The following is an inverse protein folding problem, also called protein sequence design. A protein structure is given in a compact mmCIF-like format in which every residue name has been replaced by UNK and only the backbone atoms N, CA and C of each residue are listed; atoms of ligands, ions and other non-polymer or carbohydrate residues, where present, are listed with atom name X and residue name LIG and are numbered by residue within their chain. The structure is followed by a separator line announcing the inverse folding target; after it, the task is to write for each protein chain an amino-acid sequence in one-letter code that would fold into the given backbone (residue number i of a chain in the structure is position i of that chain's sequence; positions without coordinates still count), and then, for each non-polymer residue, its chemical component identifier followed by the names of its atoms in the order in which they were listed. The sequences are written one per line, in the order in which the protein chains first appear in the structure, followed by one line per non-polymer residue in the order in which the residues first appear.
data_IF_370576263431
#
_entry.id   IF_370576263431
#
_cell.length_a   1.000
_cell.length_b   1.000
_cell.length_c   1.000
_cell.angle_alpha   90.00
_cell.angle_beta   90.00
_cell.angle_gamma   90.00
#
_symmetry.space_group_name_H-M   'P 1'
#
loop_
_entity.id
_entity.type
_entity.pdbx_description
1 polymer ?
#
# COMPACT_ATOMS: atom_id res chain seq x y z
N UNK A 1 15.82 4.98 14.89
CA UNK A 1 14.51 4.78 14.25
C UNK A 1 14.80 4.53 12.90
N UNK A 2 14.57 2.84 13.13
CA UNK A 2 15.04 1.80 11.81
C UNK A 2 14.02 1.63 10.88
N UNK A 3 13.83 1.83 9.95
CA UNK A 3 12.74 1.08 8.92
C UNK A 3 13.29 -0.29 8.07
N UNK A 4 12.27 -1.05 8.45
CA UNK A 4 12.73 -2.68 7.95
C UNK A 4 12.16 -2.21 6.38
N UNK A 5 12.90 -3.14 5.26
CA UNK A 5 12.15 -3.43 3.78
C UNK A 5 12.09 -4.58 3.34
N UNK A 6 10.92 -5.27 3.53
CA UNK A 6 10.51 -6.19 3.00
C UNK A 6 10.84 -5.89 1.62
N UNK A 7 11.72 -7.08 1.17
CA UNK A 7 11.76 -7.13 -0.28
C UNK A 7 11.53 -8.60 -0.73
N UNK A 8 10.09 -9.13 -0.92
CA UNK A 8 9.49 -10.47 -1.55
C UNK A 8 10.00 -10.43 -3.19
N UNK A 9 10.86 -11.54 -4.00
CA UNK A 9 10.54 -11.90 -5.32
C UNK A 9 11.19 -10.33 -6.36
N UNK A 10 11.93 -9.51 -5.58
CA UNK A 10 12.72 -8.57 -6.81
C UNK A 10 14.14 -9.03 -7.09
N UNK A 11 14.32 -8.97 -8.21
CA UNK A 11 15.44 -9.52 -8.90
C UNK A 11 16.69 -8.83 -8.98
N UNK A 12 17.15 -9.20 -7.80
CA UNK A 12 18.66 -8.14 -7.82
C UNK A 12 19.31 -8.26 -6.29
N UNK A 13 20.85 -8.46 -6.12
CA UNK A 13 21.43 -8.19 -5.02
C UNK A 13 21.16 -6.73 -3.88
N UNK A 14 20.21 -6.97 -3.58
CA UNK A 14 19.66 -6.42 -2.23
C UNK A 14 20.15 -6.77 -0.96
N UNK A 15 21.16 -6.32 -0.53
CA UNK A 15 21.13 -7.02 0.58
C UNK A 15 21.55 -5.92 1.64
N UNK A 16 21.10 -6.06 3.14
CA UNK A 16 21.57 -5.19 4.58
C UNK A 16 22.87 -4.44 4.05
N UNK A 17 23.74 -5.15 3.52
CA UNK A 17 25.45 -4.83 3.56
C UNK A 17 25.24 -3.94 2.52
N UNK A 18 24.83 -4.24 1.36
CA UNK A 18 24.68 -3.51 0.30
C UNK A 18 23.91 -2.22 0.46
N UNK A 19 23.19 -1.69 1.33
CA UNK A 19 22.14 -1.02 1.28
C UNK A 19 23.14 0.21 2.60
N UNK A 20 23.47 -0.81 3.47
CA UNK A 20 24.36 0.26 4.43
C UNK A 20 25.55 1.28 4.02
N UNK A 21 25.45 1.00 2.48
CA UNK A 21 26.76 1.82 1.87
C UNK A 21 26.59 2.81 0.91
N UNK A 22 25.12 2.53 0.90
CA UNK A 22 24.37 3.70 0.40
C UNK A 22 24.23 4.71 0.94
N UNK A 23 24.15 6.43 0.38
CA UNK A 23 24.41 7.52 1.74
C UNK A 23 23.00 8.08 2.47
N UNK A 24 22.30 7.74 1.77
CA UNK A 24 20.97 7.71 2.83
C UNK A 24 20.75 6.57 3.99
N UNK A 25 21.67 6.08 3.88
CA UNK A 25 21.43 4.42 5.28
C UNK A 25 22.11 5.74 6.40
N UNK A 26 23.23 6.73 6.33
CA UNK A 26 22.96 7.55 7.44
C UNK A 26 22.12 8.04 8.06
N UNK A 27 21.33 8.59 7.31
CA UNK A 27 20.13 9.24 7.60
C UNK A 27 19.02 8.27 8.49
N UNK A 28 18.92 7.22 7.41
CA UNK A 28 17.62 6.11 8.55
C UNK A 28 18.23 4.79 8.08
N UNK A 29 18.31 3.87 9.40
CA UNK A 29 18.72 2.68 9.52
C UNK A 29 17.40 1.99 8.89
N UNK A 30 17.99 1.47 7.86
CA UNK A 30 17.65 0.46 6.83
C UNK A 30 17.55 -0.98 6.89
N UNK A 31 17.24 -1.77 6.62
CA UNK A 31 17.29 -3.02 7.10
C UNK A 31 16.41 -3.91 6.16
N UNK A 32 16.87 -4.89 5.52
CA UNK A 32 16.25 -5.23 4.23
C UNK A 32 15.76 -6.81 4.71
N UNK A 33 14.86 -7.56 4.50
CA UNK A 33 14.68 -8.56 5.16
C UNK A 33 15.49 -9.39 5.94
N UNK A 34 15.04 -8.88 7.66
CA UNK A 34 15.60 -9.33 8.67
C UNK A 34 15.64 -10.34 8.55
N UNK A 35 16.68 -11.37 9.45
CA UNK A 35 16.81 -12.25 9.09
C UNK A 35 15.81 -13.63 9.79
N UNK A 36 15.50 -14.23 9.15
CA UNK A 36 14.14 -14.63 9.62
C UNK A 36 14.23 -15.67 11.02
N UNK A 37 13.89 -15.18 11.98
CA UNK A 37 14.19 -15.48 12.92
C UNK A 37 12.47 -16.49 13.27
N UNK A 38 11.64 -16.27 12.07
CA UNK A 38 10.98 -17.44 12.21
C UNK A 38 11.57 -18.49 11.39
N UNK A 39 11.45 -19.90 12.27
CA UNK A 39 11.44 -20.65 11.53
C UNK A 39 10.29 -21.31 10.62
N UNK A 40 10.61 -21.95 8.92
CA UNK A 40 9.51 -22.27 8.13
C UNK A 40 8.72 -22.80 8.88
N UNK A 41 7.36 -22.45 8.84
CA UNK A 41 5.80 -23.01 9.34
C UNK A 41 6.32 -24.26 9.18
N UNK A 42 6.20 -25.35 10.28
CA UNK A 42 6.10 -26.56 9.98
C UNK A 42 4.85 -27.50 9.29
N UNK A 43 3.87 -26.76 8.94
CA UNK A 43 3.08 -27.25 8.52
C UNK A 43 1.49 -26.35 8.29
N UNK A 44 0.67 -26.79 7.35
CA UNK A 44 -0.49 -26.03 6.71
C UNK A 44 -1.34 -24.56 7.66
N UNK A 45 -1.36 -25.67 8.83
CA UNK A 45 -2.31 -24.84 10.24
C UNK A 45 -1.51 -24.23 10.73
N UNK A 46 -0.40 -24.35 10.59
CA UNK A 46 0.69 -22.90 11.32
C UNK A 46 0.75 -21.83 10.25
N UNK A 47 0.86 -21.96 8.58
CA UNK A 47 0.40 -21.32 8.28
C UNK A 47 -0.77 -20.61 7.60
N UNK A 48 -1.82 -21.35 8.07
CA UNK A 48 -3.16 -20.61 7.89
C UNK A 48 -3.50 -19.92 9.60
N UNK A 49 -2.58 -20.44 10.61
CA UNK A 49 -2.66 -19.38 11.78
C UNK A 49 -2.09 -18.17 11.93
N UNK A 50 -1.44 -17.81 10.33
CA UNK A 50 -0.79 -16.39 10.30
C UNK A 50 -1.78 -15.34 9.59
N UNK A 51 -3.20 -16.53 9.49
CA UNK A 51 -4.27 -15.12 8.91
C UNK A 51 -4.84 -14.60 9.77
N UNK A 52 -4.86 -12.66 9.74
CA UNK A 52 -5.42 -11.88 10.61
C UNK A 52 -3.56 -11.86 12.21
N UNK A 53 -2.49 -12.26 11.59
CA UNK A 53 -1.66 -12.79 12.75
C UNK A 53 -0.56 -11.64 12.40
N UNK A 54 -0.21 -10.73 11.10
CA UNK A 54 0.58 -9.82 11.02
C UNK A 54 0.29 -8.70 11.91
N UNK A 55 1.16 -7.95 12.85
CA UNK A 55 1.52 -6.56 13.54
C UNK A 55 2.71 -5.98 13.26
N UNK A 56 3.10 -4.93 12.69
CA UNK A 56 3.83 -4.33 12.44
C UNK A 56 4.69 -3.36 13.88
N UNK A 57 5.55 -4.38 14.77
CA UNK A 57 6.08 -3.66 15.72
C UNK A 57 7.04 -2.81 15.80
N UNK A 58 7.59 -2.37 14.73
CA UNK A 58 8.59 -1.06 13.75
C UNK A 58 7.96 -0.63 12.46
N UNK A 59 8.47 0.53 12.41
CA UNK A 59 7.89 1.26 10.74
C UNK A 59 8.70 0.23 9.70
N UNK A 60 7.85 -0.28 8.98
CA UNK A 60 8.07 -1.34 8.24
C UNK A 60 7.56 -1.04 6.51
N UNK A 61 7.74 -1.16 5.60
CA UNK A 61 7.58 -0.78 4.21
C UNK A 61 7.86 -2.09 3.15
N UNK A 62 6.99 -3.03 3.03
CA UNK A 62 6.67 -3.90 1.93
C UNK A 62 6.62 -3.35 0.27
N UNK A 63 7.79 -3.62 -0.42
CA UNK A 63 7.80 -3.42 -1.90
C UNK A 63 7.22 -4.72 -2.61
N UNK A 64 6.72 -4.57 -3.28
CA UNK A 64 6.00 -5.73 -3.81
C UNK A 64 6.32 -5.48 -5.75
N UNK A 65 6.27 -6.45 -6.21
CA UNK A 65 6.96 -6.38 -7.35
C UNK A 65 5.34 -5.86 -8.50
N UNK A 66 5.37 -4.57 -8.46
CA UNK A 66 4.22 -4.29 -9.58
C UNK A 66 4.46 -4.31 -10.96
N UNK A 67 5.28 -5.31 -11.61
CA UNK A 67 5.58 -4.84 -13.30
C UNK A 67 5.71 -3.20 -13.74
N UNK A 68 5.17 -3.13 -13.92
CA UNK A 68 5.05 -1.63 -14.41
C UNK A 68 4.43 -0.62 -13.84
N UNK A 69 3.99 -1.03 -12.43
CA UNK A 69 3.01 -0.52 -11.70
C UNK A 69 3.87 -0.35 -10.39
N UNK A 70 3.20 0.85 -9.40
CA UNK A 70 3.76 0.64 -8.02
C UNK A 70 2.90 0.05 -6.95
N UNK A 71 3.37 -0.55 -5.86
CA UNK A 71 2.59 -1.20 -5.13
C UNK A 71 3.44 -1.47 -3.55
N UNK A 72 3.24 -0.79 -3.12
CA UNK A 72 3.95 -0.68 -1.18
C UNK A 72 2.90 -0.79 -0.40
N UNK A 73 2.98 -1.98 0.85
CA UNK A 73 2.69 -1.48 2.38
C UNK A 73 3.39 -0.92 3.34
N UNK A 74 3.11 0.40 3.78
CA UNK A 74 3.99 0.90 4.99
C UNK A 74 2.79 0.04 6.25
N UNK A 75 3.63 -0.32 7.08
CA UNK A 75 3.27 -0.21 8.15
C UNK A 75 3.63 0.31 9.64
N UNK A 76 3.12 0.38 10.82
CA UNK A 76 3.84 1.08 11.98
C UNK A 76 2.73 0.24 13.38
N UNK A 77 3.12 0.44 14.38
CA UNK A 77 2.45 -0.48 15.65
C UNK A 77 0.60 0.53 15.07
N UNK A 78 0.02 -0.02 15.64
CA UNK A 78 -1.35 0.10 15.46
C UNK A 78 -2.04 0.44 13.81
N UNK A 79 -1.65 0.95 12.73
CA UNK A 79 -1.41 1.68 11.51
C UNK A 79 -1.04 1.03 10.20
N UNK A 80 -1.51 0.82 9.19
CA UNK A 80 -1.07 0.51 8.26
C UNK A 80 -1.89 0.59 7.08
N UNK A 81 -1.08 1.29 5.95
CA UNK A 81 -1.36 1.66 4.64
C UNK A 81 -0.55 1.50 3.37
N UNK A 82 -1.77 0.79 2.67
CA UNK A 82 -1.29 0.26 1.17
C UNK A 82 -1.22 1.52 0.15
N UNK A 83 -0.15 1.35 -0.24
CA UNK A 83 -0.11 2.49 -1.20
C UNK A 83 0.31 1.89 -2.49
N UNK A 84 -1.02 2.41 -3.59
CA UNK A 84 -1.11 1.91 -4.62
C UNK A 84 -1.10 0.10 -4.50
N UNK A 85 -1.58 -0.24 -6.16
CA UNK A 85 -1.66 -1.37 -6.32
C UNK A 85 -1.36 -2.13 -7.66
N UNK A 86 -0.69 -1.59 -8.50
CA UNK A 86 0.26 -1.83 -9.33
C UNK A 86 -0.54 -2.38 -10.69
N UNK A 87 0.46 -2.19 -11.59
CA UNK A 87 -0.33 -2.79 -13.24
C UNK A 87 -0.69 -3.90 -13.23
N UNK A 88 -0.59 -4.90 -12.29
CA UNK A 88 -1.03 -6.50 -12.51
C UNK A 88 -2.74 -6.31 -12.54
N UNK A 89 -3.07 -7.31 -13.25
CA UNK A 89 -5.27 -7.31 -12.91
C UNK A 89 -4.90 -8.64 -11.88
N UNK A 90 -3.76 -9.28 -11.47
CA UNK A 90 -3.59 -9.96 -9.97
C UNK A 90 -2.92 -8.96 -9.46
N UNK A 91 -3.66 -8.82 -8.31
CA UNK A 91 -3.08 -8.04 -7.28
C UNK A 91 -1.90 -8.37 -6.26
N UNK A 92 -0.52 -8.02 -6.52
CA UNK A 92 0.73 -8.39 -6.44
C UNK A 92 0.99 -8.50 -4.87
N UNK A 93 -0.11 -7.48 -4.11
CA UNK A 93 0.30 -7.23 -2.54
C UNK A 93 -0.69 -8.45 -2.30
N UNK A 94 -1.14 -9.26 -2.61
CA UNK A 94 -3.38 -9.27 -2.25
C UNK A 94 -2.55 -10.89 -1.15
N UNK A 95 -1.29 -11.63 -1.94
CA UNK A 95 -0.92 -12.74 -1.13
C UNK A 95 -0.68 -12.84 0.64
N UNK A 96 -0.15 -11.62 0.55
CA UNK A 96 0.36 -11.08 1.87
C UNK A 96 -0.51 -9.78 2.54
N UNK A 97 -1.41 -9.42 1.92
CA UNK A 97 -2.58 -8.33 2.77
C UNK A 97 -3.69 -9.34 3.42
N UNK A 98 -3.61 -9.75 2.62
CA UNK A 98 -4.89 -10.84 3.04
C UNK A 98 -4.41 -11.76 4.50
N UNK A 99 -3.53 -11.51 4.86
CA UNK A 99 -3.19 -12.27 6.12
C UNK A 99 -3.22 -11.04 7.39
N UNK A 100 -4.01 -9.82 6.80
CA UNK A 100 -3.84 -8.70 8.11
C UNK A 100 -5.30 -8.59 8.06
N UNK A 101 -5.50 -7.87 9.26
CA UNK A 101 -6.98 -8.00 9.79
C UNK A 101 -7.75 -6.92 9.03
N UNK A 102 -6.92 -6.32 8.56
CA UNK A 102 -6.85 -4.89 7.99
C UNK A 102 -5.80 -3.43 7.86
N UNK A 103 -6.42 -2.91 6.81
CA UNK A 103 -5.61 -2.09 6.27
C UNK A 103 -6.37 -1.00 6.37
N UNK A 104 -5.41 -0.14 7.32
CA UNK A 104 -6.26 1.59 7.84
C UNK A 104 -6.35 2.23 6.93
N UNK A 105 -5.31 2.58 5.76
CA UNK A 105 -5.33 3.57 4.63
C UNK A 105 -4.83 3.11 3.95
N UNK A 106 -5.79 2.97 2.14
CA UNK A 106 -5.11 2.82 1.00
C UNK A 106 -5.53 4.29 0.22
N UNK A 107 -3.92 4.58 -0.41
CA UNK A 107 -3.34 5.75 -0.66
C UNK A 107 -3.54 5.14 -2.21
N UNK A 108 -3.99 5.97 -3.30
CA UNK A 108 -3.87 5.87 -4.79
C UNK A 108 -3.38 7.21 -5.49
N UNK A 109 -1.97 7.08 -5.59
CA UNK A 109 -1.67 7.85 -6.22
C UNK A 109 -1.63 8.67 -7.39
N UNK A 110 -1.84 7.61 -8.50
CA UNK A 110 -2.83 8.01 -9.80
C UNK A 110 -3.69 7.32 -10.36
N UNK A 111 -4.80 7.69 -10.74
CA UNK A 111 -5.93 6.93 -11.06
C UNK A 111 -5.94 6.77 -12.85
N UNK A 112 -4.51 5.48 -13.27
CA UNK A 112 -4.09 5.13 -14.07
C UNK A 112 -4.02 3.37 -14.13
N UNK A 113 -3.59 2.93 -15.19
CA UNK A 113 -3.77 1.15 -15.36
C UNK A 113 -2.10 0.86 -14.63
N UNK A 114 -1.55 1.68 -14.27
CA UNK A 114 -0.19 1.51 -13.87
C UNK A 114 -0.38 1.13 -12.16
N UNK A 115 -1.22 2.11 -11.54
CA UNK A 115 -1.68 1.87 -10.25
C UNK A 115 -2.93 1.19 -9.88
N UNK A 116 -3.88 1.38 -10.26
CA UNK A 116 -4.99 0.85 -9.67
C UNK A 116 -5.61 -0.44 -10.34
N UNK A 117 -4.63 -1.42 -10.73
CA UNK A 117 -5.64 -2.85 -11.77
C UNK A 117 -5.68 -3.60 -10.50
N UNK A 118 -4.12 -3.81 -9.75
CA UNK A 118 -4.91 -4.81 -8.45
C UNK A 118 -5.17 -4.16 -7.73
N UNK A 119 -5.60 -3.39 -7.39
CA UNK A 119 -6.59 -2.68 -6.54
C UNK A 119 -7.76 -2.62 -6.97
N UNK A 120 -8.43 -2.40 -8.41
CA UNK A 120 -9.68 -3.09 -8.90
C UNK A 120 -9.91 -4.48 -8.53
N UNK A 121 -9.05 -5.69 -8.51
CA UNK A 121 -9.37 -6.84 -8.23
C UNK A 121 -9.77 -6.95 -7.23
N UNK A 122 -8.98 -6.31 -6.36
CA UNK A 122 -9.10 -6.72 -4.63
C UNK A 122 -10.37 -5.91 -4.23
N UNK A 123 -11.18 -4.83 -4.93
CA UNK A 123 -12.41 -4.37 -4.22
C UNK A 123 -12.95 -5.39 -5.21
N UNK A 124 -13.24 -5.55 -6.66
CA UNK A 124 -14.32 -6.82 -7.36
C UNK A 124 -14.47 -7.98 -6.44
N UNK A 125 -13.63 -8.62 -5.42
CA UNK A 125 -13.09 -9.62 -4.78
C UNK A 125 -14.00 -9.18 -3.79
N UNK A 126 -13.92 -8.29 -3.11
CA UNK A 126 -14.53 -8.37 -1.65
C UNK A 126 -15.77 -7.52 -2.09
N UNK A 127 -16.47 -7.32 -3.20
CA UNK A 127 -17.75 -7.19 -3.90
C UNK A 127 -18.39 -8.89 -3.69
N UNK A 128 -17.41 -9.66 -4.14
CA UNK A 128 -18.43 -11.18 -4.48
C UNK A 128 -18.37 -11.40 -3.08
N UNK A 129 -17.33 -11.82 -1.88
CA UNK A 129 -17.48 -12.52 -1.00
C UNK A 129 -16.76 -11.42 0.09
N UNK A 130 -17.22 -12.20 1.51
CA UNK A 130 -16.21 -11.01 2.76
C UNK A 130 -15.12 -11.93 2.74
N UNK A 131 -14.15 -10.47 2.51
CA UNK A 131 -12.79 -11.18 2.14
C UNK A 131 -11.63 -10.61 3.53
N UNK A 132 -10.91 -11.14 3.87
CA UNK A 132 -9.88 -10.19 4.57
C UNK A 132 -8.68 -9.30 4.05
N UNK A 133 -7.91 -7.99 4.25
CA UNK A 133 -8.07 -7.41 5.26
C UNK A 133 -9.63 -6.07 5.19
N UNK A 134 -10.13 -6.10 5.84
CA UNK A 134 -11.35 -5.19 6.36
C UNK A 134 -10.46 -4.03 5.82
N UNK A 135 -11.08 -2.82 4.90
CA UNK A 135 -10.36 -1.70 4.23
C UNK A 135 -11.48 -0.46 5.01
N UNK A 136 -10.19 0.35 5.63
CA UNK A 136 -10.53 1.94 6.47
C UNK A 136 -10.91 2.96 5.75
N UNK A 137 -10.26 3.50 5.11
CA UNK A 137 -9.96 4.86 4.55
C UNK A 137 -9.65 5.05 3.50
N UNK A 138 -9.68 5.78 2.28
CA UNK A 138 -9.58 5.35 0.61
C UNK A 138 -8.86 6.67 0.26
N UNK A 139 -7.80 7.05 0.16
CA UNK A 139 -7.36 8.40 -0.07
C UNK A 139 -6.98 8.31 -1.76
N UNK A 140 -7.29 9.11 -2.73
CA UNK A 140 -7.07 9.78 -4.37
C UNK A 140 -7.63 10.36 -4.66
N UNK A 141 -6.80 11.03 -5.61
CA UNK A 141 -6.61 12.17 -5.88
C UNK A 141 -7.87 12.00 -7.12
N UNK A 142 -9.12 11.81 -7.05
CA UNK A 142 -10.42 11.89 -7.45
C UNK A 142 -10.62 13.41 -7.88
N UNK A 143 -10.58 13.91 -9.05
CA UNK A 143 -12.04 15.06 -9.22
C UNK A 143 -13.32 14.72 -9.07
N UNK A 144 -13.67 15.37 -8.09
CA UNK A 144 -15.23 15.34 -7.99
C UNK A 144 -15.86 16.37 -9.26
N UNK A 145 -16.20 15.34 -10.09
CA UNK A 145 -17.25 16.02 -10.90
C UNK A 145 -17.85 16.71 -10.08
N UNK A 146 -17.97 17.64 -9.96
CA UNK A 146 -19.32 18.26 -9.50
C UNK A 146 -20.44 18.15 -10.64
N UNK A 147 -21.54 17.29 -9.82
CA UNK A 147 -22.62 16.81 -10.72
C UNK A 147 -22.78 18.53 -10.87
N UNK A 148 -23.46 18.99 -12.09
CA UNK A 148 -24.29 20.06 -12.54
C UNK A 148 -25.05 20.24 -11.04
N UNK A 149 -24.76 21.24 -9.88
CA UNK A 149 -25.76 21.58 -9.01
C UNK A 149 -26.86 22.41 -9.83
N UNK A 150 -27.63 22.53 -9.24
CA UNK A 150 -29.33 23.17 -9.38
C UNK A 150 -29.06 24.70 -9.21
N UNK A 151 -29.66 25.52 -10.20
CA UNK A 151 -28.70 26.89 -9.85
C UNK A 151 -28.79 27.76 -8.80
N UNK A 152 -29.46 27.19 -8.00
CA UNK A 152 -29.91 27.78 -6.31
C UNK A 152 -29.09 27.56 -5.42
N UNK A 153 -28.13 27.16 -5.42
CA UNK A 153 -27.07 27.43 -4.22
C UNK A 153 -25.71 27.80 -4.24
N UNK A 154 -25.42 29.05 -3.99
CA UNK A 154 -24.23 29.67 -3.68
C UNK A 154 -23.67 29.29 -2.50
N UNK A 155 -23.07 28.06 -2.70
CA UNK A 155 -22.56 27.48 -1.65
C UNK A 155 -21.14 28.34 -1.79
N UNK A 156 -20.79 29.29 -0.64
CA UNK A 156 -19.53 29.75 -0.13
C UNK A 156 -18.85 28.52 -0.39
N UNK A 157 -17.59 29.04 -1.65
CA UNK A 157 -16.47 28.01 -1.89
C UNK A 157 -15.32 26.93 -0.53
N UNK A 158 -15.47 26.72 0.11
CA UNK A 158 -14.27 26.39 0.79
C UNK A 158 -13.06 27.47 0.30
N UNK A 159 -12.57 27.68 0.84
CA UNK A 159 -11.33 29.12 0.52
C UNK A 159 -10.01 28.42 0.73
N UNK A 160 -9.92 27.00 1.28
CA UNK A 160 -8.95 26.05 1.15
C UNK A 160 -8.66 24.96 0.14
N UNK A 161 -9.68 24.73 -0.71
CA UNK A 161 -9.91 23.50 -1.04
C UNK A 161 -9.22 24.40 -2.90
N UNK A 162 -8.28 23.92 -2.72
CA UNK A 162 -7.34 24.17 -4.23
C UNK A 162 -6.87 23.47 -4.84
N UNK A 163 -7.47 22.66 -6.52
CA UNK A 163 -7.24 21.79 -7.03
C UNK A 163 -5.68 22.41 -7.88
N UNK A 164 -4.56 21.54 -7.17
CA UNK A 164 -3.40 21.78 -8.08
C UNK A 164 -3.79 21.60 -9.68
N UNK A 165 -4.72 20.81 -9.73
CA UNK A 165 -4.22 20.57 -11.43
C UNK A 165 -5.04 21.68 -12.25
N UNK A 166 -5.64 22.75 -12.08
CA UNK A 166 -5.96 24.12 -12.34
C UNK A 166 -4.87 24.56 -12.60
N UNK A 167 -3.97 24.63 -11.31
CA UNK A 167 -2.74 25.45 -11.70
C UNK A 167 -1.57 24.96 -12.40
N UNK A 168 -1.80 23.83 -12.28
CA UNK A 168 -0.67 22.93 -13.85
C UNK A 168 -1.12 23.09 -14.96
N UNK A 169 -2.06 23.78 -15.49
CA UNK A 169 -2.37 24.05 -17.04
C UNK A 169 -1.88 25.77 -17.45
N UNK A 170 -1.36 26.10 -16.90
CA UNK A 170 -0.73 27.41 -17.43
C UNK A 170 1.01 27.23 -17.88
#
# INVERSE_FOLDING_TARGET
MSLIIGLKYWPGDWSTARMLREPFSKLSCVRINPDPGLSPAKNVDEFMSFVGNIRFSHPTLYVFPGGQGDAALFGINGFNMLVDGGFSRRACFWDFTRHLDRLDAVLVTRLNNANCLGMAAVLRRKRQAHVYPQIGHFFCNLQERRQQQSPDTEKEGDSLLFNLADIGQE
#
